data_IF_207080875130
#
_entry.id   IF_207080875130
#
_cell.length_a   1.000
_cell.length_b   1.000
_cell.length_c   1.000
_cell.angle_alpha   90.00
_cell.angle_beta   90.00
_cell.angle_gamma   90.00
#
_symmetry.space_group_name_H-M   'P 1'
#
loop_
_entity.id
_entity.type
_entity.pdbx_description
1 polymer ?
#
# COMPACT_ATOMS: atom_id res chain seq x y z
N UNK A 1 7.36 -9.88 0.13
CA UNK A 1 7.20 -9.30 1.73
C UNK A 1 6.54 -8.54 1.13
N UNK A 2 5.76 -8.20 2.09
CA UNK A 2 4.71 -6.83 2.02
C UNK A 2 4.74 -6.29 3.71
N UNK A 3 5.35 -4.61 3.26
CA UNK A 3 5.16 -3.54 4.40
C UNK A 3 3.62 -3.78 5.15
N UNK A 4 4.03 -3.67 6.48
CA UNK A 4 2.85 -3.40 6.97
C UNK A 4 2.51 -1.88 7.59
N UNK A 5 0.78 -1.55 7.15
CA UNK A 5 0.79 -0.55 8.04
C UNK A 5 0.69 0.09 8.68
N UNK A 6 0.77 1.09 9.73
CA UNK A 6 0.95 1.27 10.94
C UNK A 6 -0.17 1.03 11.55
N UNK A 7 -1.31 1.27 11.24
CA UNK A 7 -2.31 0.85 11.91
C UNK A 7 -2.63 -0.55 11.94
N UNK A 8 -2.38 -2.03 10.81
CA UNK A 8 -2.57 -3.47 10.46
C UNK A 8 -0.98 -3.46 11.76
N UNK A 9 -0.07 -2.71 12.07
CA UNK A 9 0.95 -3.30 12.85
C UNK A 9 0.22 -3.17 14.43
N UNK A 10 0.07 -2.03 14.56
CA UNK A 10 -0.73 -1.74 16.04
C UNK A 10 -2.11 -2.92 16.53
N UNK A 11 -2.92 -3.27 15.27
CA UNK A 11 -4.04 -4.51 15.58
C UNK A 11 -2.65 -5.56 15.79
N UNK A 12 -1.76 -5.74 15.23
CA UNK A 12 -1.14 -7.31 14.97
C UNK A 12 -0.68 -7.32 16.68
N UNK A 13 0.14 -6.27 17.15
CA UNK A 13 0.39 -6.01 18.41
C UNK A 13 -0.21 -6.38 19.36
N UNK A 14 -1.65 -5.74 19.44
CA UNK A 14 -3.16 -5.88 20.33
C UNK A 14 -3.22 -7.46 20.39
N UNK A 15 -3.46 -7.94 19.48
CA UNK A 15 -3.54 -9.52 19.69
C UNK A 15 -2.94 -10.44 19.85
N UNK A 16 -1.03 -10.11 19.51
CA UNK A 16 -0.57 -10.77 20.01
C UNK A 16 0.12 -10.45 21.87
N UNK A 17 -0.59 -9.28 22.11
CA UNK A 17 -0.39 -9.54 24.21
C UNK A 17 -1.40 -9.48 24.65
N UNK A 18 -2.73 -9.84 24.13
CA UNK A 18 -4.01 -10.46 25.08
C UNK A 18 -4.07 -12.23 24.66
N UNK A 19 -2.99 -12.78 23.59
CA UNK A 19 -2.49 -14.03 23.46
C UNK A 19 -1.95 -14.92 24.86
N UNK A 20 -0.79 -13.97 24.82
CA UNK A 20 0.39 -13.63 25.61
C UNK A 20 -0.23 -13.77 27.33
N UNK A 21 -1.12 -12.92 27.66
CA UNK A 21 -1.87 -12.74 28.62
C UNK A 21 -2.89 -14.16 29.16
N UNK A 22 -3.50 -14.74 28.03
CA UNK A 22 -4.15 -15.49 28.31
C UNK A 22 -3.28 -17.48 28.93
N UNK A 23 -2.57 -16.87 28.09
CA UNK A 23 -1.61 -18.61 27.98
C UNK A 23 -0.72 -18.79 29.60
N UNK A 24 -0.70 -17.63 29.74
CA UNK A 24 0.21 -17.38 31.32
C UNK A 24 -0.85 -18.34 32.21
N UNK A 25 -2.40 -18.81 32.05
CA UNK A 25 -3.40 -19.46 32.71
C UNK A 25 -3.64 -20.96 32.71
N UNK A 26 -2.82 -21.59 30.93
CA UNK A 26 -3.07 -22.44 30.61
C UNK A 26 -2.15 -23.80 30.63
N UNK A 27 -2.06 -24.90 31.28
CA UNK A 27 -0.79 -25.54 31.27
C UNK A 27 -1.04 -26.54 30.37
N UNK A 28 -1.25 -26.93 29.43
CA UNK A 28 -1.03 -27.94 28.57
C UNK A 28 -0.44 -27.68 27.31
N UNK A 29 0.57 -27.65 26.52
CA UNK A 29 1.09 -27.37 25.54
C UNK A 29 1.29 -28.54 24.43
N UNK A 30 -0.20 -27.75 23.27
CA UNK A 30 -0.24 -28.64 22.12
C UNK A 30 0.51 -27.55 20.92
N UNK A 31 0.57 -28.68 19.95
CA UNK A 31 1.98 -28.52 19.15
C UNK A 31 1.52 -27.03 18.50
N UNK A 32 2.83 -25.52 19.09
CA UNK A 32 2.64 -24.59 18.93
C UNK A 32 3.06 -23.58 17.11
N UNK A 33 1.61 -23.64 16.91
CA UNK A 33 1.18 -23.39 15.80
C UNK A 33 1.68 -21.66 16.51
N UNK A 34 2.08 -21.04 16.59
CA UNK A 34 2.48 -19.67 16.37
C UNK A 34 1.63 -18.27 15.88
N UNK A 35 0.38 -18.65 15.77
CA UNK A 35 -0.76 -17.90 14.82
C UNK A 35 -0.95 -16.47 15.50
N UNK A 36 -1.13 -15.19 14.77
CA UNK A 36 -1.21 -14.03 15.43
C UNK A 36 -3.51 -14.14 15.57
N UNK A 37 -3.48 -15.24 14.56
CA UNK A 37 -4.89 -15.05 14.78
C UNK A 37 -5.81 -16.44 14.96
N UNK A 38 -6.30 -16.98 15.67
CA UNK A 38 -7.00 -18.24 16.28
C UNK A 38 -7.47 -18.81 14.88
N UNK A 39 -7.47 -20.24 14.34
CA UNK A 39 -8.05 -20.86 13.21
C UNK A 39 -9.73 -20.93 13.49
N UNK A 40 -10.09 -20.38 14.84
CA UNK A 40 -11.26 -21.29 15.15
C UNK A 40 -12.08 -20.25 14.16
N UNK A 41 -12.18 -19.11 13.77
CA UNK A 41 -13.30 -18.74 12.65
C UNK A 41 -13.60 -19.23 11.84
N UNK A 42 -14.26 -20.28 11.24
CA UNK A 42 -15.18 -20.73 9.75
C UNK A 42 -15.17 -19.26 8.98
N UNK A 43 -15.41 -19.45 7.72
CA UNK A 43 -15.74 -18.34 6.34
C UNK A 43 -17.37 -18.04 7.05
N UNK A 44 -18.34 -18.47 7.28
CA UNK A 44 -19.52 -18.33 7.88
C UNK A 44 -19.39 -16.86 8.66
N UNK A 45 -18.95 -17.29 10.29
CA UNK A 45 -18.39 -16.86 10.99
C UNK A 45 -18.45 -15.55 10.82
N UNK A 46 -16.67 -15.41 9.82
CA UNK A 46 -16.38 -14.26 9.95
C UNK A 46 -17.11 -13.31 9.26
N UNK A 47 -17.78 -13.94 7.86
CA UNK A 47 -18.95 -13.09 7.34
C UNK A 47 -20.34 -12.51 8.09
N UNK A 48 -20.45 -13.50 9.02
CA UNK A 48 -21.15 -12.71 10.21
C UNK A 48 -21.10 -11.90 10.93
N UNK A 49 -19.88 -11.69 11.13
CA UNK A 49 -19.08 -11.09 11.94
C UNK A 49 -18.87 -9.39 11.13
N UNK A 50 -18.19 -9.82 10.07
CA UNK A 50 -18.29 -8.18 8.97
C UNK A 50 -19.58 -7.82 8.73
N UNK A 51 -20.71 -8.81 8.75
CA UNK A 51 -21.86 -7.93 8.82
C UNK A 51 -22.54 -7.27 9.62
N UNK A 52 -22.14 -7.82 11.05
CA UNK A 52 -22.32 -7.26 12.18
C UNK A 52 -21.74 -5.48 12.11
N UNK A 53 -20.69 -5.45 11.79
CA UNK A 53 -19.27 -4.31 11.71
C UNK A 53 -19.83 -3.74 10.81
N UNK A 54 -20.03 -3.21 10.05
CA UNK A 54 -21.18 -3.48 8.64
C UNK A 54 -22.32 -2.65 8.38
N UNK A 55 -23.18 -3.03 9.63
CA UNK A 55 -24.05 -2.68 10.11
C UNK A 55 -23.89 -1.05 10.87
N UNK A 56 -23.40 -1.62 11.90
CA UNK A 56 -22.55 -0.79 13.22
C UNK A 56 -22.52 0.36 12.01
N UNK A 57 -21.44 0.74 11.38
CA UNK A 57 -21.04 1.80 10.51
C UNK A 57 -21.76 2.05 9.76
N UNK A 58 -23.09 1.97 9.50
CA UNK A 58 -23.90 1.88 8.38
C UNK A 58 -23.93 2.18 6.75
N UNK A 59 -22.62 0.77 7.21
CA UNK A 59 -22.41 0.11 5.37
C UNK A 59 -23.74 -0.60 4.96
N UNK A 60 -24.37 0.08 3.57
CA UNK A 60 -25.66 -0.94 3.38
C UNK A 60 -25.26 -2.01 2.17
N UNK A 61 -24.13 -2.16 1.94
CA UNK A 61 -23.28 -3.00 1.28
C UNK A 61 -23.23 -4.20 2.03
N UNK A 62 -23.17 -5.49 1.58
CA UNK A 62 -22.49 -6.73 2.49
C UNK A 62 -21.02 -6.79 2.34
N UNK A 63 -20.35 -6.68 3.38
CA UNK A 63 -18.95 -6.42 3.57
C UNK A 63 -18.71 -8.34 3.72
N UNK A 64 -17.39 -8.18 3.41
CA UNK A 64 -16.54 -9.40 3.32
C UNK A 64 -15.25 -9.38 2.78
N UNK A 65 -14.54 -10.64 3.37
CA UNK A 65 -12.83 -10.24 2.85
C UNK A 65 -12.55 -10.26 1.59
N UNK A 66 -13.36 -10.82 0.38
CA UNK A 66 -13.32 -10.09 -0.81
C UNK A 66 -13.66 -8.67 -1.23
N UNK A 67 -14.64 -7.87 -0.48
CA UNK A 67 -14.44 -6.34 -0.77
C UNK A 67 -13.52 -6.20 -0.37
N UNK A 68 -12.82 -6.46 0.86
CA UNK A 68 -11.56 -5.80 1.52
C UNK A 68 -10.76 -5.74 0.28
N UNK A 69 -10.14 -6.86 -0.28
CA UNK A 69 -8.81 -7.23 -0.87
C UNK A 69 -9.55 -6.33 -2.42
N UNK A 70 -10.78 -6.51 -2.54
CA UNK A 70 -11.07 -5.30 -3.93
C UNK A 70 -10.64 -3.89 -3.65
N UNK A 71 -11.62 -3.43 -2.24
CA UNK A 71 -10.79 -1.92 -2.13
C UNK A 71 -9.81 -1.64 -1.66
N UNK A 72 -8.46 -2.61 -1.71
CA UNK A 72 -7.33 -2.23 -1.14
C UNK A 72 -6.74 -2.35 -2.03
N UNK A 73 -6.96 -3.38 -3.63
CA UNK A 73 -6.46 -2.88 -4.88
C UNK A 73 -7.09 -1.51 -5.61
N UNK A 74 -8.20 -1.22 -5.38
CA UNK A 74 -8.48 0.03 -6.67
C UNK A 74 -7.97 1.31 -5.45
N UNK A 75 -8.30 1.03 -3.89
CA UNK A 75 -7.24 2.05 -3.46
C UNK A 75 -5.77 2.65 -3.73
N UNK A 76 -5.29 1.20 -4.10
CA UNK A 76 -3.35 1.58 -4.29
C UNK A 76 -3.22 2.17 -5.94
N UNK A 77 -4.00 1.57 -6.89
CA UNK A 77 -4.26 1.66 -7.86
C UNK A 77 -4.64 3.50 -8.41
N UNK A 78 -5.73 3.76 -7.54
CA UNK A 78 -6.08 5.53 -7.45
C UNK A 78 -4.78 6.12 -7.01
N UNK A 79 -4.09 5.48 -5.74
CA UNK A 79 -3.17 6.48 -4.95
C UNK A 79 -1.53 6.13 -6.12
N UNK A 80 -1.68 5.47 -6.99
CA UNK A 80 -1.11 5.39 -8.39
C UNK A 80 0.02 4.81 -8.24
N UNK A 81 -0.10 3.81 -7.01
CA UNK A 81 0.82 2.68 -6.82
C UNK A 81 0.58 1.47 -8.65
N UNK A 82 2.30 0.96 -8.99
CA UNK A 82 1.96 0.27 -10.16
C UNK A 82 1.38 -1.23 -9.63
N UNK A 83 0.16 -1.79 -11.18
CA UNK A 83 -0.20 -2.80 -10.53
C UNK A 83 0.51 -3.84 -10.84
N UNK A 84 1.82 -4.22 -10.67
CA UNK A 84 2.86 -5.02 -10.62
C UNK A 84 2.92 -5.30 -9.14
N UNK A 85 2.96 -3.88 -8.49
CA UNK A 85 3.26 -3.99 -7.19
C UNK A 85 1.96 -4.00 -6.44
N UNK A 86 0.97 -3.99 -6.58
CA UNK A 86 -0.32 -4.33 -6.14
C UNK A 86 -0.59 -5.88 -6.18
N UNK A 87 0.01 -6.69 -7.54
CA UNK A 87 -0.33 -7.79 -7.70
C UNK A 87 0.74 -8.67 -6.98
N UNK A 88 1.81 -8.62 -6.70
CA UNK A 88 2.78 -9.12 -5.70
C UNK A 88 2.63 -8.77 -4.65
N UNK A 89 1.44 -7.53 -3.94
CA UNK A 89 1.35 -7.87 -2.89
C UNK A 89 0.30 -8.65 -2.34
N UNK A 90 -0.64 -8.60 -3.06
CA UNK A 90 -1.58 -9.85 -2.83
C UNK A 90 -1.27 -11.47 -3.22
N UNK A 91 0.13 -11.68 -3.43
CA UNK A 91 0.07 -12.78 -3.84
C UNK A 91 -0.13 -13.14 -5.36
N UNK A 92 -0.54 -12.51 -6.27
CA UNK A 92 -1.37 -13.08 -7.44
C UNK A 92 -0.23 -13.88 -8.70
N UNK A 93 -0.21 -15.01 -8.65
CA UNK A 93 0.54 -15.76 -9.57
C UNK A 93 0.64 -14.65 -11.12
N UNK A 94 -0.98 -14.52 -12.04
CA UNK A 94 -1.11 -13.75 -12.89
C UNK A 94 -1.73 -11.98 -12.46
N UNK A 95 -1.52 -11.37 -13.35
CA UNK A 95 -1.66 -10.14 -13.33
C UNK A 95 -3.21 -9.73 -13.25
N UNK A 96 -3.55 -11.29 -14.42
CA UNK A 96 -4.81 -11.00 -14.67
C UNK A 96 -6.36 -10.77 -13.67
N UNK A 97 -6.43 -11.05 -12.62
CA UNK A 97 -6.94 -11.32 -11.32
C UNK A 97 -6.74 -9.83 -10.73
N UNK A 98 -5.69 -9.15 -10.94
CA UNK A 98 -5.29 -7.78 -10.36
C UNK A 98 -5.70 -6.69 -11.77
N UNK A 99 -6.36 -6.98 -12.69
CA UNK A 99 -6.99 -6.04 -14.06
C UNK A 99 -8.00 -5.84 -13.68
N UNK A 100 -8.81 -6.51 -12.97
CA UNK A 100 -10.40 -6.19 -12.30
C UNK A 100 -10.42 -5.15 -11.43
N UNK A 101 -9.39 -4.43 -10.76
CA UNK A 101 -8.73 -3.06 -10.13
C UNK A 101 -8.61 -2.43 -11.10
N UNK A 102 -7.71 -2.19 -11.86
CA UNK A 102 -7.39 -1.39 -13.48
C UNK A 102 -8.74 -0.96 -14.30
N UNK A 103 -9.92 -0.85 -14.06
CA UNK A 103 -11.20 -0.61 -15.07
C UNK A 103 -10.45 1.20 -15.55
N UNK A 104 -9.49 1.29 -16.01
CA UNK A 104 -9.00 2.70 -16.21
C UNK A 104 -10.61 3.90 -16.61
N UNK A 105 -10.59 4.18 -15.32
CA UNK A 105 -11.81 5.67 -16.25
C UNK A 105 -11.16 6.87 -17.09
N UNK A 106 -11.39 7.05 -17.88
CA UNK A 106 -10.50 7.97 -19.22
C UNK A 106 -10.19 9.61 -18.14
N UNK A 107 -10.70 9.50 -16.70
CA UNK A 107 -10.28 10.41 -15.74
C UNK A 107 -8.91 10.40 -15.61
N UNK A 108 -8.41 9.19 -14.94
CA UNK A 108 -7.35 8.56 -14.55
C UNK A 108 -6.07 8.79 -15.59
N UNK A 109 -6.75 8.09 -16.69
CA UNK A 109 -5.62 8.51 -18.19
C UNK A 109 -5.21 9.95 -17.61
N UNK A 110 -6.19 10.88 -17.70
CA UNK A 110 -5.40 12.35 -17.85
C UNK A 110 -4.71 12.50 -16.99
N UNK A 111 -4.87 12.30 -15.62
CA UNK A 111 -4.25 12.60 -14.72
C UNK A 111 -3.13 11.84 -14.63
N UNK A 112 -2.61 10.61 -15.22
CA UNK A 112 -1.49 9.73 -14.99
C UNK A 112 -0.96 10.68 -16.35
N UNK A 113 -1.10 11.42 -17.63
CA UNK A 113 -0.36 12.10 -18.65
C UNK A 113 0.04 13.37 -17.53
N UNK A 114 -1.25 13.78 -17.34
CA UNK A 114 -0.59 15.35 -16.60
C UNK A 114 0.34 14.98 -15.99
N UNK A 115 0.79 14.05 -14.71
CA UNK A 115 1.81 14.07 -13.80
C UNK A 115 2.84 13.30 -14.50
N UNK A 116 3.29 12.90 -16.05
CA UNK A 116 3.90 12.48 -16.65
C UNK A 116 4.61 13.88 -17.11
N UNK A 117 3.81 14.84 -17.84
CA UNK A 117 4.40 16.36 -18.22
C UNK A 117 4.68 17.03 -17.19
N UNK A 118 4.00 17.13 -16.24
CA UNK A 118 4.71 17.57 -14.85
C UNK A 118 6.61 16.98 -14.31
N UNK A 119 6.26 16.42 -14.45
CA UNK A 119 7.27 15.55 -14.04
C UNK A 119 8.98 15.50 -14.75
N UNK A 120 8.78 15.86 -16.61
CA UNK A 120 9.83 15.72 -17.30
C UNK A 120 9.83 17.45 -17.16
N UNK A 121 8.86 17.96 -17.12
CA UNK A 121 9.08 20.02 -17.32
C UNK A 121 9.80 20.03 -15.62
N UNK A 122 9.48 19.34 -14.61
CA UNK A 122 10.78 19.96 -13.64
C UNK A 122 11.79 19.14 -13.88
N UNK A 123 12.70 17.99 -14.74
CA UNK A 123 13.46 17.21 -14.82
C UNK A 123 14.28 18.69 -16.08
N UNK A 124 13.90 19.22 -17.02
CA UNK A 124 14.01 19.73 -17.56
C UNK A 124 14.21 21.24 -17.13
N UNK A 125 13.35 21.76 -15.67
CA UNK A 125 14.61 22.81 -15.15
C UNK A 125 15.51 22.79 -14.14
N UNK A 126 15.31 21.66 -13.62
CA UNK A 126 16.96 20.72 -12.85
C UNK A 126 18.27 20.79 -13.92
N UNK A 127 17.73 20.59 -14.76
CA UNK A 127 18.90 20.53 -16.38
C UNK A 127 19.58 22.02 -16.38
N UNK A 128 18.57 22.72 -16.59
CA UNK A 128 18.46 23.92 -17.04
C UNK A 128 19.58 25.27 -16.12
N UNK A 129 18.79 24.78 -14.82
CA UNK A 129 19.91 24.96 -13.61
C UNK A 129 20.65 24.64 -13.42
N UNK A 130 21.40 23.18 -13.46
CA UNK A 130 22.63 22.69 -13.60
C UNK A 130 23.71 23.43 -14.44
N UNK A 131 23.16 23.30 -15.68
CA UNK A 131 23.88 24.27 -16.84
C UNK A 131 24.18 25.45 -16.65
N UNK A 132 23.35 26.41 -15.86
CA UNK A 132 23.58 27.93 -15.53
C UNK A 132 24.45 27.84 -14.62
N UNK A 133 24.65 27.10 -13.27
CA UNK A 133 25.22 26.67 -12.36
C UNK A 133 26.96 26.60 -12.82
N UNK A 134 27.49 25.49 -14.30
CA UNK A 134 28.05 24.82 -14.52
C UNK A 134 29.23 26.43 -15.03
N UNK A 135 28.04 27.16 -15.88
CA UNK A 135 28.55 28.28 -16.71
C UNK A 135 28.91 29.28 -15.71
N UNK A 136 28.24 29.40 -15.19
CA UNK A 136 29.30 30.52 -13.54
C UNK A 136 30.40 29.83 -12.92
N UNK A 137 30.71 28.98 -12.97
CA UNK A 137 31.58 28.62 -11.82
C UNK A 137 33.11 28.33 -12.52
N UNK A 138 32.92 28.00 -14.17
CA UNK A 138 33.46 28.25 -15.07
C UNK A 138 34.49 29.94 -15.38
N UNK A 139 33.33 30.65 -15.38
CA UNK A 139 33.95 32.39 -15.35
C UNK A 139 34.81 32.66 -13.84
N UNK A 140 34.37 31.83 -13.06
CA UNK A 140 35.32 32.46 -11.86
C UNK A 140 36.38 31.75 -11.79
N UNK A 141 36.61 30.55 -12.28
CA UNK A 141 37.88 29.89 -12.29
C UNK A 141 39.10 30.90 -12.97
N UNK A 142 38.68 31.36 -14.50
CA UNK A 142 39.51 32.07 -15.74
C UNK A 142 40.03 33.43 -14.51
N UNK A 143 39.12 33.85 -14.16
CA UNK A 143 39.39 35.18 -13.55
C UNK A 143 40.46 34.91 -12.54
N UNK A 144 40.84 33.70 -11.35
CA UNK A 144 41.89 33.75 -10.33
C UNK A 144 43.14 32.99 -11.55
N UNK A 145 42.88 32.65 -12.23
CA UNK A 145 44.54 32.61 -13.10
C UNK A 145 45.09 33.58 -13.92
N UNK A 146 44.76 34.79 -13.63
CA UNK A 146 45.01 36.24 -14.49
C UNK A 146 45.53 36.90 -13.66
N UNK A 147 45.75 36.82 -12.03
CA UNK A 147 46.10 37.82 -11.40
C UNK A 147 47.62 37.27 -10.59
#
# INVERSE_FOLDING_TARGET
IVPLHPIAEAIISHYRKEQERSEEQQTVKEKDDNLVFHRNCSRSVMDAKLSIVGKACGICQRLSYHMARHTFGTMSLSAGIPIESIAKMMGHASISSTQVYAQVTDNKISEDMDRLIAKQSEKEKEMAEREACESSDIVICKMEETA
#
